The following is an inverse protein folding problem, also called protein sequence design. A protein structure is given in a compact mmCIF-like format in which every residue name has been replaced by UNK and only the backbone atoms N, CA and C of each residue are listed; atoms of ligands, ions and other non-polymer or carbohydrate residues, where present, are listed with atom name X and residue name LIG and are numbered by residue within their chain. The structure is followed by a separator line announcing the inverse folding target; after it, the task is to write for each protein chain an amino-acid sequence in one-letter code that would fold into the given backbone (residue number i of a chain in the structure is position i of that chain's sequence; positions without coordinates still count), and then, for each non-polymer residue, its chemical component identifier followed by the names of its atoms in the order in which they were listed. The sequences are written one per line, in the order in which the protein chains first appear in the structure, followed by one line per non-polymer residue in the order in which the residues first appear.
data_IF_851656348029
#
_entry.id   IF_851656348029
#
_cell.length_a   1.000
_cell.length_b   1.000
_cell.length_c   1.000
_cell.angle_alpha   90.00
_cell.angle_beta   90.00
_cell.angle_gamma   90.00
#
_symmetry.space_group_name_H-M   'P 1'
#
loop_
_entity.id
_entity.type
_entity.pdbx_description
1 polymer ?
#
# COMPACT_ATOMS: atom_id res chain seq x y z
N UNK A 1 -34.02 40.03 -24.16
CA UNK A 1 -33.15 39.01 -24.99
C UNK A 1 -32.86 38.22 -23.93
N UNK A 2 -33.93 36.74 -24.30
CA UNK A 2 -34.39 35.62 -22.91
C UNK A 2 -33.69 34.35 -23.25
N UNK A 3 -32.65 34.07 -22.95
CA UNK A 3 -32.11 32.61 -22.44
C UNK A 3 -32.31 31.51 -21.76
N UNK A 4 -32.94 30.74 -23.14
CA UNK A 4 -33.49 29.54 -23.07
C UNK A 4 -32.61 28.86 -22.45
N UNK A 5 -32.81 28.09 -21.11
CA UNK A 5 -32.39 27.14 -20.68
C UNK A 5 -32.67 25.60 -21.27
N UNK A 6 -31.98 24.90 -21.78
CA UNK A 6 -32.54 23.53 -21.98
C UNK A 6 -32.08 22.74 -20.91
N UNK A 7 -33.19 22.00 -20.55
CA UNK A 7 -33.03 20.86 -19.44
C UNK A 7 -32.55 19.70 -20.34
N UNK A 8 -31.77 18.81 -19.55
CA UNK A 8 -31.41 17.86 -20.22
C UNK A 8 -32.07 16.52 -20.02
N UNK A 9 -32.88 15.80 -20.73
CA UNK A 9 -33.09 14.68 -19.65
C UNK A 9 -32.63 13.86 -19.73
N UNK A 10 -31.96 13.18 -18.49
CA UNK A 10 -31.08 11.85 -18.55
C UNK A 10 -31.78 10.74 -19.01
N UNK A 11 -31.72 9.62 -19.61
CA UNK A 11 -32.19 8.81 -20.08
C UNK A 11 -31.67 7.85 -18.94
N UNK A 12 -32.94 7.10 -18.23
CA UNK A 12 -32.92 6.07 -17.57
C UNK A 12 -31.94 5.28 -18.05
N UNK A 13 -31.04 4.57 -17.33
CA UNK A 13 -30.14 3.20 -17.54
C UNK A 13 -31.11 2.13 -16.98
N UNK A 14 -31.47 0.86 -18.25
CA UNK A 14 -31.86 -0.07 -17.57
C UNK A 14 -30.62 -0.88 -16.95
N UNK A 15 -30.97 -1.52 -15.63
CA UNK A 15 -30.32 -2.66 -14.87
C UNK A 15 -29.54 -3.68 -15.61
N UNK A 16 -28.68 -3.94 -15.55
CA UNK A 16 -28.05 -5.03 -16.31
C UNK A 16 -28.64 -6.59 -15.07
N UNK A 17 -29.16 -7.33 -16.27
CA UNK A 17 -29.33 -8.57 -15.99
C UNK A 17 -27.88 -9.43 -15.46
N UNK A 18 -28.18 -10.40 -14.51
CA UNK A 18 -27.19 -11.27 -13.55
C UNK A 18 -26.92 -12.33 -14.67
N UNK A 19 -27.34 -12.27 -15.78
CA UNK A 19 -26.96 -14.10 -16.35
C UNK A 19 -26.38 -13.75 -17.53
N UNK A 20 -25.45 -12.98 -17.82
CA UNK A 20 -24.26 -12.97 -19.01
C UNK A 20 -23.04 -13.71 -18.09
N UNK A 21 -22.83 -14.35 -17.20
CA UNK A 21 -22.21 -15.27 -16.89
C UNK A 21 -21.26 -15.79 -17.93
N UNK A 22 -20.87 -15.48 -19.19
CA UNK A 22 -20.04 -15.78 -20.03
C UNK A 22 -19.18 -16.83 -19.56
N UNK A 23 -19.13 -18.56 -19.82
CA UNK A 23 -17.81 -19.08 -19.68
C UNK A 23 -16.08 -18.29 -19.81
N UNK A 24 -15.67 -17.88 -18.52
CA UNK A 24 -14.51 -17.34 -18.95
C UNK A 24 -13.31 -18.22 -19.47
N UNK A 25 -12.73 -18.38 -20.27
CA UNK A 25 -11.69 -18.75 -21.10
C UNK A 25 -10.40 -18.93 -19.58
N UNK A 26 -9.47 -19.80 -19.64
CA UNK A 26 -8.96 -20.29 -18.14
C UNK A 26 -7.45 -19.15 -18.83
N UNK A 27 -8.12 -18.25 -17.78
CA UNK A 27 -6.56 -17.35 -17.54
C UNK A 27 -5.95 -17.60 -16.66
N UNK A 28 -4.50 -17.78 -17.95
CA UNK A 28 -3.43 -18.20 -17.35
C UNK A 28 -3.09 -17.42 -15.46
N UNK A 29 -2.09 -18.55 -14.62
CA UNK A 29 -2.00 -17.22 -13.54
C UNK A 29 -0.82 -16.31 -13.29
N UNK A 30 -1.74 -15.24 -13.19
CA UNK A 30 -1.06 -13.88 -13.69
C UNK A 30 0.21 -13.97 -12.77
N UNK A 31 1.60 -13.65 -12.96
CA UNK A 31 2.52 -13.52 -12.01
C UNK A 31 2.67 -12.20 -11.18
N UNK A 32 1.24 -11.46 -10.25
CA UNK A 32 1.00 -10.07 -9.92
C UNK A 32 2.00 -10.79 -8.28
N UNK A 33 2.53 -12.06 -8.21
CA UNK A 33 2.89 -11.80 -6.57
C UNK A 33 4.39 -10.94 -6.34
N UNK A 34 3.55 -9.34 -6.58
CA UNK A 34 4.60 -8.47 -5.83
C UNK A 34 4.54 -8.84 -4.25
N UNK A 35 5.65 -8.59 -3.88
CA UNK A 35 5.49 -9.00 -2.17
C UNK A 35 4.73 -7.99 -1.91
N UNK A 36 3.39 -8.48 -1.32
CA UNK A 36 2.49 -7.68 -0.31
C UNK A 36 3.50 -7.07 0.95
N UNK A 37 3.47 -5.50 0.70
CA UNK A 37 3.79 -5.10 1.98
C UNK A 37 2.97 -5.19 2.92
N UNK A 38 2.90 -5.80 4.12
CA UNK A 38 2.29 -5.83 5.26
C UNK A 38 2.67 -4.52 6.18
N UNK A 39 1.57 -3.78 6.49
CA UNK A 39 1.94 -2.57 7.37
C UNK A 39 2.10 -3.04 8.99
N UNK A 40 3.18 -2.66 9.65
CA UNK A 40 3.75 -2.95 11.22
C UNK A 40 3.22 -2.44 12.16
N UNK A 41 2.47 -2.39 13.27
CA UNK A 41 2.62 -1.32 14.12
C UNK A 41 3.75 -1.86 15.08
N UNK A 42 4.74 -0.84 15.14
CA UNK A 42 6.01 -1.11 16.35
C UNK A 42 5.37 -0.30 17.98
N UNK A 43 5.27 -1.18 18.84
CA UNK A 43 5.17 -0.38 20.63
C UNK A 43 6.44 -0.34 20.56
N UNK A 44 6.32 1.45 21.15
CA UNK A 44 8.04 1.64 21.39
C UNK A 44 7.95 2.85 22.72
N UNK A 45 8.58 2.39 23.86
CA UNK A 45 8.85 3.81 25.05
C UNK A 45 8.81 4.99 24.43
N UNK A 46 8.12 5.92 24.83
CA UNK A 46 7.78 7.17 24.00
C UNK A 46 9.38 7.71 23.77
N UNK A 47 10.10 7.92 24.73
CA UNK A 47 11.69 8.36 25.19
C UNK A 47 12.06 7.24 23.53
N UNK A 48 12.21 6.14 23.56
CA UNK A 48 13.00 5.92 22.43
C UNK A 48 12.17 6.33 21.08
N UNK A 49 11.23 6.18 20.99
CA UNK A 49 10.44 6.69 20.07
C UNK A 49 10.83 8.18 19.29
N UNK A 50 11.39 9.03 20.54
CA UNK A 50 11.45 10.42 20.49
C UNK A 50 12.88 10.64 19.36
N UNK A 51 13.80 9.71 20.42
CA UNK A 51 14.93 9.34 19.86
C UNK A 51 15.42 9.06 18.80
N UNK A 52 14.43 8.18 17.81
CA UNK A 52 14.13 7.65 17.02
C UNK A 52 13.65 8.42 15.85
N UNK A 53 13.19 8.97 16.04
CA UNK A 53 12.44 10.14 15.07
C UNK A 53 13.31 11.29 14.93
N UNK A 54 14.17 11.43 15.74
CA UNK A 54 14.96 12.58 15.80
C UNK A 54 16.26 12.21 15.08
N UNK A 55 16.94 10.97 15.47
CA UNK A 55 17.79 10.26 14.34
C UNK A 55 17.64 10.19 12.78
N UNK A 56 16.22 9.58 12.68
CA UNK A 56 15.46 9.93 11.14
C UNK A 56 15.48 11.52 10.69
N UNK A 57 15.23 12.23 11.20
CA UNK A 57 15.41 13.90 10.73
C UNK A 57 16.53 13.89 10.40
N UNK A 58 17.39 13.65 11.10
CA UNK A 58 19.38 14.57 11.16
C UNK A 58 19.75 13.91 9.75
N UNK A 59 18.96 12.44 10.27
CA UNK A 59 19.47 11.81 8.18
C UNK A 59 19.02 12.16 7.01
N UNK A 60 17.87 13.24 7.20
CA UNK A 60 16.88 13.36 5.93
C UNK A 60 16.19 12.11 5.83
N UNK A 61 15.82 11.04 6.55
CA UNK A 61 15.15 9.91 6.15
C UNK A 61 13.63 9.84 6.64
N UNK A 62 12.26 9.34 6.31
CA UNK A 62 11.47 8.69 6.79
C UNK A 62 11.64 8.07 7.92
N UNK A 63 10.76 8.20 8.65
CA UNK A 63 11.01 6.76 10.41
C UNK A 63 11.48 5.38 9.45
N UNK A 64 10.53 4.94 8.10
CA UNK A 64 10.79 3.55 8.17
C UNK A 64 11.97 3.44 7.81
N UNK A 65 12.99 3.79 6.80
CA UNK A 65 14.21 3.49 6.53
C UNK A 65 15.21 3.40 7.56
N UNK A 66 15.12 4.21 8.47
CA UNK A 66 15.90 3.48 10.32
C UNK A 66 15.72 2.17 10.56
N UNK A 67 14.07 1.66 10.54
CA UNK A 67 13.93 0.49 10.81
C UNK A 67 14.26 -0.97 9.66
N UNK A 68 14.27 -0.46 8.41
CA UNK A 68 14.69 -1.53 7.82
C UNK A 68 16.30 -1.58 7.85
N UNK A 69 17.30 -0.78 7.61
CA UNK A 69 18.77 -0.53 8.24
C UNK A 69 18.91 -1.35 9.36
N UNK A 70 17.79 -1.57 10.57
CA UNK A 70 18.68 -1.82 11.35
C UNK A 70 18.62 -3.39 11.70
N UNK A 71 16.89 -3.65 10.72
CA UNK A 71 16.72 -5.13 10.65
C UNK A 71 17.81 -5.93 9.70
N UNK A 72 18.44 -4.76 8.71
CA UNK A 72 19.24 -5.89 8.03
C UNK A 72 20.64 -5.70 8.71
N UNK A 73 20.73 -4.72 9.33
CA UNK A 73 22.16 -5.29 10.28
C UNK A 73 22.15 -6.06 11.56
N UNK A 74 21.04 -6.50 12.07
CA UNK A 74 21.05 -7.30 12.90
C UNK A 74 20.56 -8.89 12.04
N UNK A 75 20.07 -9.07 11.04
CA UNK A 75 20.31 -9.86 10.09
C UNK A 75 21.67 -10.32 9.69
N UNK A 76 22.39 -10.10 9.11
CA UNK A 76 24.25 -9.16 9.36
C UNK A 76 24.76 -10.26 10.59
N UNK A 77 24.27 -9.67 11.35
CA UNK A 77 24.88 -10.20 12.58
C UNK A 77 24.54 -11.78 13.27
N UNK A 78 23.64 -11.81 12.98
CA UNK A 78 22.83 -13.50 13.04
C UNK A 78 23.55 -14.62 11.93
N UNK A 79 23.41 -14.07 10.70
CA UNK A 79 23.82 -14.24 9.89
C UNK A 79 25.77 -15.01 10.06
N UNK A 80 26.32 -13.94 10.93
CA UNK A 80 27.51 -14.36 11.35
C UNK A 80 27.96 -15.13 12.20
N UNK A 81 26.92 -15.31 13.86
CA UNK A 81 26.86 -15.85 14.64
C UNK A 81 26.51 -17.73 14.37
N UNK A 82 25.98 -18.12 13.17
CA UNK A 82 25.98 -19.07 12.67
C UNK A 82 26.80 -19.49 12.01
N UNK A 83 27.98 -19.39 12.23
CA UNK A 83 29.52 -20.27 11.73
C UNK A 83 30.01 -20.11 12.28
#
# INVERSE_FOLDING_TARGET
MIRQRRVRLFAARKPARITDIGAAAPTEPSENFSERRVGMTFNMPESRHKRFKMAALQSDMSMREPLIRSFDAWQREEMKKGR
#
